data_IF_230473498336
#
_entry.id   IF_230473498336
#
_cell.length_a   1.000
_cell.length_b   1.000
_cell.length_c   1.000
_cell.angle_alpha   90.00
_cell.angle_beta   90.00
_cell.angle_gamma   90.00
#
_symmetry.space_group_name_H-M   'P 1'
#
loop_
_entity.id
_entity.type
_entity.pdbx_description
1 polymer ?
#
# COMPACT_ATOMS: atom_id res chain seq x y z
N UNK A 1 -43.42 7.01 3.62
CA UNK A 1 -42.30 7.78 3.66
C UNK A 1 -40.99 6.76 3.94
N UNK A 2 -41.08 6.00 4.89
CA UNK A 2 -40.24 5.27 5.86
C UNK A 2 -39.62 4.28 4.68
N UNK A 3 -40.21 3.60 3.65
CA UNK A 3 -39.55 2.58 3.07
C UNK A 3 -38.40 3.16 1.97
N UNK A 4 -38.11 4.02 1.64
CA UNK A 4 -37.55 4.78 0.47
C UNK A 4 -36.02 5.52 1.58
N UNK A 5 -36.37 5.84 2.75
CA UNK A 5 -35.16 5.97 3.72
C UNK A 5 -34.20 5.19 4.38
N UNK A 6 -34.94 3.43 4.52
CA UNK A 6 -34.22 2.30 5.16
C UNK A 6 -33.52 2.14 3.75
N UNK A 7 -34.23 1.67 2.56
CA UNK A 7 -33.19 1.29 1.44
C UNK A 7 -32.27 2.39 0.90
N UNK A 8 -32.09 3.66 1.22
CA UNK A 8 -30.50 4.75 0.99
C UNK A 8 -29.75 4.05 2.49
N UNK A 9 -30.20 4.27 3.73
CA UNK A 9 -29.81 3.47 4.45
C UNK A 9 -28.58 2.54 4.43
N UNK A 10 -29.69 1.28 4.14
CA UNK A 10 -28.99 0.15 4.04
C UNK A 10 -27.64 0.12 2.73
N UNK A 11 -28.14 0.73 1.28
CA UNK A 11 -27.29 0.93 0.13
C UNK A 11 -25.82 1.24 0.87
N UNK A 12 -25.80 2.65 1.68
CA UNK A 12 -24.67 3.27 2.75
C UNK A 12 -24.28 2.50 3.55
N UNK A 13 -24.70 1.69 3.97
CA UNK A 13 -23.65 0.72 4.99
C UNK A 13 -23.16 -0.36 4.06
N UNK A 14 -24.19 -1.23 3.18
CA UNK A 14 -23.43 -2.05 1.81
C UNK A 14 -22.06 -1.46 1.46
N UNK A 15 -22.10 -0.01 0.64
CA UNK A 15 -20.87 0.56 0.29
C UNK A 15 -19.80 1.12 1.10
N UNK A 16 -20.34 1.49 2.28
CA UNK A 16 -19.06 1.73 3.28
C UNK A 16 -18.49 -0.13 3.93
N UNK A 17 -19.40 -1.20 3.94
CA UNK A 17 -18.56 -2.66 3.96
C UNK A 17 -17.60 -3.17 3.00
N UNK A 18 -18.54 -2.23 1.87
CA UNK A 18 -17.47 -2.47 0.40
C UNK A 18 -15.97 -2.12 0.64
N UNK A 19 -16.01 -0.42 0.90
CA UNK A 19 -14.54 0.14 1.31
C UNK A 19 -14.05 -0.25 2.35
N UNK A 20 -14.33 -0.72 3.26
CA UNK A 20 -13.52 -0.96 4.83
C UNK A 20 -13.07 -2.16 4.14
N UNK A 21 -13.52 -3.48 3.37
CA UNK A 21 -13.03 -4.43 2.78
C UNK A 21 -11.86 -4.69 1.61
N UNK A 22 -12.01 -3.03 1.12
CA UNK A 22 -11.31 -2.53 -0.43
C UNK A 22 -9.56 -1.60 0.33
N UNK A 23 -9.66 -1.74 2.05
CA UNK A 23 -8.82 -1.70 2.66
C UNK A 23 -7.95 -2.72 2.74
N UNK A 24 -8.46 -3.75 2.66
CA UNK A 24 -7.86 -4.74 2.55
C UNK A 24 -6.58 -5.38 1.71
N UNK A 25 -7.08 -4.63 0.36
CA UNK A 25 -6.46 -4.66 -1.01
C UNK A 25 -5.35 -3.57 -1.42
N UNK A 26 -4.58 -3.17 0.19
CA UNK A 26 -3.45 -2.29 -0.05
C UNK A 26 -2.06 -3.06 -0.29
N UNK A 27 -2.08 -4.89 0.68
CA UNK A 27 -0.99 -5.24 0.42
C UNK A 27 -1.07 -6.41 -0.64
N UNK A 28 -1.95 -6.28 -1.99
CA UNK A 28 -2.27 -6.75 -3.03
C UNK A 28 -0.32 -6.54 -3.86
N UNK A 29 0.49 -7.60 -2.89
CA UNK A 29 1.37 -8.08 -3.65
C UNK A 29 2.22 -6.99 -4.68
N UNK A 30 2.54 -5.60 -4.51
CA UNK A 30 3.13 -4.90 -5.40
C UNK A 30 4.65 -5.15 -5.94
N UNK A 31 5.01 -5.73 -6.58
CA UNK A 31 5.87 -6.57 -6.94
C UNK A 31 7.23 -6.50 -6.78
N UNK A 32 8.60 -7.02 -6.35
CA UNK A 32 9.93 -6.18 -5.58
C UNK A 32 10.05 -5.18 -6.73
N UNK A 33 9.59 -4.88 -7.76
CA UNK A 33 9.62 -3.69 -8.86
C UNK A 33 8.94 -2.29 -8.21
N UNK A 34 7.55 -3.29 -7.79
CA UNK A 34 6.56 -1.63 -7.55
C UNK A 34 7.05 -0.92 -6.42
N UNK A 35 7.27 -1.78 -5.30
CA UNK A 35 7.76 -1.49 -4.07
C UNK A 35 9.00 -0.93 -4.64
N UNK A 36 10.09 -0.63 -5.27
CA UNK A 36 11.13 -0.01 -5.13
C UNK A 36 10.98 1.17 -5.63
N UNK A 37 10.10 1.47 -7.16
CA UNK A 37 9.50 2.56 -7.92
C UNK A 37 9.31 3.32 -6.71
N UNK A 38 7.87 2.94 -5.94
CA UNK A 38 7.29 3.59 -5.17
C UNK A 38 8.12 4.44 -3.81
N UNK A 39 9.18 3.35 -3.64
CA UNK A 39 10.57 4.29 -2.75
C UNK A 39 11.06 5.38 -3.42
N UNK A 40 12.02 5.05 -4.52
CA UNK A 40 12.69 5.88 -5.22
C UNK A 40 11.96 6.53 -5.62
N UNK A 41 11.06 6.96 -5.60
CA UNK A 41 10.32 8.39 -6.48
C UNK A 41 10.28 9.24 -5.39
N UNK A 42 10.16 8.95 -4.36
CA UNK A 42 10.82 9.90 -3.04
C UNK A 42 12.52 10.32 -2.77
N UNK A 43 13.51 9.70 -3.73
CA UNK A 43 14.82 9.63 -3.41
C UNK A 43 15.30 10.52 -4.66
N UNK A 44 13.95 11.45 -5.23
CA UNK A 44 14.85 12.27 -5.90
C UNK A 44 15.19 13.86 -5.20
N UNK A 45 16.39 14.21 -5.33
CA UNK A 45 17.08 15.46 -4.37
C UNK A 45 18.13 15.78 -4.74
N UNK A 46 18.81 17.27 -4.79
CA UNK A 46 19.70 17.65 -6.07
C UNK A 46 21.29 16.85 -5.26
N UNK A 47 21.09 16.39 -4.34
CA UNK A 47 22.28 16.07 -3.65
C UNK A 47 22.37 15.01 -4.05
N UNK A 48 23.46 14.23 -4.81
CA UNK A 48 23.57 12.82 -5.47
C UNK A 48 24.28 11.96 -4.26
N UNK A 49 25.03 12.30 -3.39
CA UNK A 49 25.22 11.21 -2.29
C UNK A 49 24.23 10.96 -1.61
N UNK A 50 23.23 11.90 -1.36
CA UNK A 50 21.30 11.81 -0.31
C UNK A 50 20.65 10.44 -1.29
N UNK A 51 20.65 10.97 -2.66
CA UNK A 51 20.09 10.31 -3.53
C UNK A 51 20.50 8.63 -3.36
N UNK A 52 21.76 8.85 -3.27
CA UNK A 52 22.43 7.03 -3.40
C UNK A 52 22.16 6.29 -2.34
N UNK A 53 22.19 6.94 -1.18
CA UNK A 53 21.77 6.41 -0.02
C UNK A 53 20.17 5.97 0.27
N UNK A 54 19.45 7.29 -0.19
CA UNK A 54 18.18 6.61 -0.35
C UNK A 54 17.97 5.72 -0.77
N UNK A 55 18.11 5.25 -2.48
CA UNK A 55 18.40 3.93 -3.54
C UNK A 55 18.92 2.77 -2.34
N UNK A 56 19.80 2.79 -1.70
CA UNK A 56 20.28 1.74 -0.79
C UNK A 56 19.33 1.84 0.21
N UNK A 57 18.63 2.37 0.92
CA UNK A 57 17.30 2.31 1.72
C UNK A 57 16.53 1.33 1.20
N UNK A 58 15.78 1.88 -0.18
CA UNK A 58 14.96 0.82 -0.74
C UNK A 58 15.12 -0.30 -1.18
N UNK A 59 16.48 -0.17 -1.94
CA UNK A 59 16.74 -2.26 -1.74
C UNK A 59 16.68 -2.55 -0.65
N UNK A 60 17.06 -2.19 0.22
CA UNK A 60 17.38 -2.72 1.86
C UNK A 60 15.48 -2.83 1.78
N UNK A 61 14.78 -2.10 2.24
CA UNK A 61 13.11 -2.35 2.46
C UNK A 61 12.27 -2.91 1.32
N UNK A 62 12.91 -3.08 0.14
CA UNK A 62 12.06 -3.69 -0.83
C UNK A 62 12.38 -5.14 -2.03
N UNK A 63 13.95 -5.12 -0.85
CA UNK A 63 14.76 -6.14 -1.27
C UNK A 63 14.17 -7.89 -0.57
N UNK A 64 14.56 -8.94 -0.54
CA UNK A 64 14.22 -9.97 -0.19
C UNK A 64 14.36 -10.45 1.21
N UNK A 65 15.08 -9.64 1.96
CA UNK A 65 15.43 -9.80 3.07
C UNK A 65 13.93 -8.86 3.91
N UNK A 66 13.64 -7.80 3.36
CA UNK A 66 12.48 -7.32 4.31
C UNK A 66 11.25 -7.95 4.03
N UNK A 67 10.84 -9.00 3.05
CA UNK A 67 9.81 -10.05 2.49
C UNK A 67 10.35 -11.09 3.64
N UNK A 68 11.49 -11.52 4.05
CA UNK A 68 11.43 -12.25 5.94
C UNK A 68 11.48 -11.37 7.27
N UNK A 69 11.26 -10.44 7.15
CA UNK A 69 10.98 -9.88 8.39
C UNK A 69 9.45 -9.62 8.01
N UNK A 70 8.50 -9.12 7.28
CA UNK A 70 7.47 -9.52 7.00
C UNK A 70 6.34 -10.57 7.59
N UNK A 71 7.44 -11.89 7.68
CA UNK A 71 5.84 -12.75 8.62
C UNK A 71 5.75 -13.86 7.10
N UNK A 72 6.37 -14.10 5.94
CA UNK A 72 6.05 -15.19 5.27
C UNK A 72 6.84 -16.59 5.76
N UNK A 73 6.14 -16.52 7.20
CA UNK A 73 6.49 -17.91 7.13
C UNK A 73 5.69 -19.08 7.00
N UNK A 74 5.68 -19.74 5.62
CA UNK A 74 5.23 -21.10 5.63
C UNK A 74 6.33 -22.11 5.00
#
# INVERSE_FOLDING_TARGET
>A
MMKKQVTIVAALLIMMALCSSLNMVAEAQLGPGDCYDGCSTACVQRDREKTSRCDRKCSIRCGPDAARASGSGV
#
